data_IF_244108520002
#
_entry.id   IF_244108520002
#
_cell.length_a   1.000
_cell.length_b   1.000
_cell.length_c   1.000
_cell.angle_alpha   90.00
_cell.angle_beta   90.00
_cell.angle_gamma   90.00
#
_symmetry.space_group_name_H-M   'P 1'
#
loop_
_entity.id
_entity.type
_entity.pdbx_description
1 polymer ?
#
# COMPACT_ATOMS: atom_id res chain seq x y z
N UNK A 1 49.89 14.58 -31.62
CA UNK A 1 48.60 15.66 -31.47
C UNK A 1 47.44 14.44 -32.41
N UNK A 2 47.46 14.18 -33.37
CA UNK A 2 45.88 13.38 -33.96
C UNK A 2 45.64 11.70 -33.26
N UNK A 3 46.49 11.57 -32.56
CA UNK A 3 46.32 10.35 -31.41
C UNK A 3 45.62 10.59 -30.13
N UNK A 4 46.25 11.63 -29.71
CA UNK A 4 45.98 11.84 -28.48
C UNK A 4 44.71 12.50 -28.14
N UNK A 5 44.02 13.23 -29.42
CA UNK A 5 42.55 13.78 -29.33
C UNK A 5 41.83 12.38 -29.43
N UNK A 6 41.75 11.59 -30.46
CA UNK A 6 41.72 10.01 -30.58
C UNK A 6 41.12 9.85 -29.32
N UNK A 7 41.85 9.14 -28.17
CA UNK A 7 42.16 8.75 -27.27
C UNK A 7 41.18 9.20 -25.93
N UNK A 8 40.85 11.04 -25.92
CA UNK A 8 40.07 11.89 -25.57
C UNK A 8 38.68 11.91 -25.84
N UNK A 9 38.71 11.42 -27.20
CA UNK A 9 36.96 11.35 -27.82
C UNK A 9 36.73 10.07 -27.31
N UNK A 10 37.33 9.23 -27.26
CA UNK A 10 37.25 7.39 -26.66
C UNK A 10 36.38 7.21 -25.26
N UNK A 11 37.30 8.29 -24.15
CA UNK A 11 36.91 8.31 -22.95
C UNK A 11 35.29 9.09 -22.71
N UNK A 12 34.70 9.89 -23.70
CA UNK A 12 33.86 10.73 -23.48
C UNK A 12 32.53 9.82 -23.50
N UNK A 13 32.23 8.95 -23.93
CA UNK A 13 31.23 8.21 -24.31
C UNK A 13 30.92 7.52 -23.44
N UNK A 14 31.33 7.13 -22.19
CA UNK A 14 31.15 6.07 -21.47
C UNK A 14 30.73 6.44 -20.30
N UNK A 15 30.18 8.01 -20.15
CA UNK A 15 29.52 8.26 -18.92
C UNK A 15 27.82 8.35 -19.20
N UNK A 16 27.47 8.04 -19.91
CA UNK A 16 26.14 8.48 -19.92
C UNK A 16 24.77 7.52 -19.79
N UNK A 17 25.31 6.31 -19.29
CA UNK A 17 24.79 5.65 -18.87
C UNK A 17 23.99 5.36 -17.15
N UNK A 18 24.13 6.86 -17.02
CA UNK A 18 23.09 7.07 -16.00
C UNK A 18 22.15 5.83 -15.48
N UNK A 19 21.82 5.08 -15.22
CA UNK A 19 20.53 4.46 -15.24
C UNK A 19 19.62 4.65 -14.31
N UNK A 20 18.19 5.52 -14.94
CA UNK A 20 17.30 6.01 -14.40
C UNK A 20 17.18 4.42 -13.54
N UNK A 21 17.18 4.55 -12.23
CA UNK A 21 16.53 3.59 -11.25
C UNK A 21 15.18 4.63 -11.20
N UNK A 22 14.41 4.13 -11.56
CA UNK A 22 13.08 3.68 -11.70
C UNK A 22 12.72 3.52 -10.51
N UNK A 23 12.92 4.10 -9.04
CA UNK A 23 12.10 3.83 -8.01
C UNK A 23 10.72 2.70 -8.50
N UNK A 24 11.03 1.68 -8.15
CA UNK A 24 10.33 0.56 -8.43
C UNK A 24 8.78 0.91 -7.25
N UNK A 25 8.20 1.99 -7.43
CA UNK A 25 7.19 2.41 -6.93
C UNK A 25 6.02 1.43 -7.27
N UNK A 26 4.64 1.46 -6.22
CA UNK A 26 3.72 0.86 -6.25
C UNK A 26 2.80 0.97 -8.15
N UNK A 27 2.49 -0.09 -8.42
CA UNK A 27 1.87 0.46 -9.95
C UNK A 27 0.34 0.30 -9.07
N UNK A 28 -0.02 1.55 -8.95
CA UNK A 28 -1.13 2.15 -8.54
C UNK A 28 -1.70 3.35 -10.12
N UNK A 29 -3.15 3.34 -10.41
CA UNK A 29 -3.40 4.27 -10.89
C UNK A 29 -4.43 5.26 -9.62
N UNK A 30 -3.97 6.29 -9.56
CA UNK A 30 -4.45 7.24 -8.77
C UNK A 30 -5.78 7.67 -9.23
N UNK A 31 -6.89 8.00 -8.42
CA UNK A 31 -7.96 7.96 -8.90
C UNK A 31 -8.89 7.99 -7.28
N UNK A 32 -10.45 7.37 -7.69
CA UNK A 32 -11.19 6.94 -7.17
C UNK A 32 -11.42 5.41 -7.10
N UNK A 33 -11.60 4.86 -5.82
CA UNK A 33 -11.35 3.29 -6.03
C UNK A 33 -12.72 3.21 -5.07
N UNK A 34 -13.54 1.85 -5.59
CA UNK A 34 -14.17 1.09 -4.81
C UNK A 34 -13.96 0.32 -4.27
N UNK A 35 -13.80 0.01 -2.99
CA UNK A 35 -13.70 -1.32 -2.00
C UNK A 35 -14.82 -1.75 -1.59
N UNK A 36 -14.08 -3.26 -1.75
CA UNK A 36 -15.26 -4.20 -0.77
C UNK A 36 -14.84 -4.56 0.17
N UNK A 37 -15.39 -4.86 1.81
CA UNK A 37 -14.57 -5.23 2.41
C UNK A 37 -15.00 -6.58 3.30
N UNK A 38 -14.65 -7.58 3.62
CA UNK A 38 -15.66 -8.90 4.32
C UNK A 38 -14.43 -9.04 5.21
N UNK A 39 -15.36 -9.03 6.96
CA UNK A 39 -14.74 -9.26 8.35
C UNK A 39 -14.59 -10.82 8.45
N UNK A 40 -13.58 -11.53 8.63
CA UNK A 40 -13.93 -12.84 9.54
C UNK A 40 -13.34 -13.02 10.50
N UNK A 41 -14.18 -13.81 11.57
CA UNK A 41 -13.75 -13.86 13.31
C UNK A 41 -13.24 -15.41 13.16
N UNK A 42 -12.52 -16.04 13.07
CA UNK A 42 -11.70 -17.44 12.89
C UNK A 42 -12.99 -18.17 14.50
N UNK A 43 -13.39 -18.88 13.66
CA UNK A 43 -14.18 -19.73 15.15
C UNK A 43 -15.52 -19.68 14.94
N UNK A 44 -15.83 -18.66 14.08
CA UNK A 44 -17.51 -18.52 13.87
C UNK A 44 -17.91 -19.10 12.82
N UNK A 45 -19.13 -19.80 12.36
CA UNK A 45 -19.66 -20.33 11.24
C UNK A 45 -19.67 -19.51 10.04
N UNK A 46 -20.34 -18.56 10.43
CA UNK A 46 -20.96 -17.29 9.65
C UNK A 46 -19.63 -15.83 8.99
N UNK A 47 -19.46 -15.89 7.83
CA UNK A 47 -18.98 -14.40 6.82
C UNK A 47 -20.05 -13.44 7.18
N UNK A 48 -19.71 -12.41 7.93
CA UNK A 48 -20.51 -10.99 8.14
C UNK A 48 -20.51 -10.69 6.39
N UNK A 49 -21.72 -9.73 6.27
CA UNK A 49 -21.81 -9.36 4.87
C UNK A 49 -20.87 -8.07 4.77
N UNK A 50 -20.50 -8.48 3.20
CA UNK A 50 -19.51 -7.59 2.52
C UNK A 50 -20.30 -6.24 2.68
N UNK A 51 -18.95 -5.02 3.06
CA UNK A 51 -19.76 -3.72 2.58
C UNK A 51 -18.79 -3.12 1.65
N UNK A 52 -19.57 -2.23 0.88
CA UNK A 52 -19.04 -1.29 -0.06
C UNK A 52 -18.95 0.04 -0.18
N UNK A 53 -17.65 0.44 -0.26
CA UNK A 53 -17.45 2.03 -0.04
C UNK A 53 -16.88 2.62 -0.83
N UNK A 54 -16.51 3.82 -1.13
CA UNK A 54 -15.42 4.91 -2.34
C UNK A 54 -14.36 5.67 -1.61
N UNK A 55 -13.55 5.27 -2.01
CA UNK A 55 -12.29 6.07 -1.88
C UNK A 55 -11.25 6.97 -2.77
N UNK A 56 -11.06 8.41 -2.80
CA UNK A 56 -9.58 8.84 -3.29
C UNK A 56 -8.78 8.01 -2.97
N UNK A 57 -7.58 7.52 -3.93
CA UNK A 57 -6.63 6.88 -3.49
C UNK A 57 -5.03 7.42 -4.28
N UNK A 58 -4.12 7.74 -3.53
CA UNK A 58 -3.16 8.12 -4.07
C UNK A 58 -1.75 7.64 -3.94
N UNK A 59 -0.56 7.71 -4.32
CA UNK A 59 0.72 7.09 -3.67
C UNK A 59 0.80 7.96 -2.63
N UNK A 60 0.68 8.76 -2.45
CA UNK A 60 0.43 9.47 -0.77
C UNK A 60 -0.51 9.01 -0.01
N UNK A 61 -1.29 8.10 -0.61
CA UNK A 61 -2.80 7.46 0.33
C UNK A 61 -2.84 6.17 0.27
N UNK A 62 -1.70 5.49 0.57
CA UNK A 62 -2.28 3.91 -0.23
C UNK A 62 -2.53 3.07 1.10
N UNK A 63 -2.43 3.54 1.99
CA UNK A 63 -3.37 3.01 3.38
C UNK A 63 -4.32 3.18 3.10
N UNK A 64 -5.61 2.57 2.95
CA UNK A 64 -7.32 3.01 3.18
C UNK A 64 -6.89 3.42 4.49
N UNK A 65 -7.82 4.70 4.41
CA UNK A 65 -8.22 5.53 5.55
C UNK A 65 -9.17 4.35 6.65
N UNK A 66 -8.11 4.11 7.42
CA UNK A 66 -8.69 2.85 8.73
C UNK A 66 -9.74 4.07 9.48
N UNK A 67 -10.54 4.19 10.25
CA UNK A 67 -11.47 5.31 10.63
C UNK A 67 -10.31 5.62 11.77
N UNK A 68 -9.86 6.63 11.43
CA UNK A 68 -9.68 7.55 12.42
C UNK A 68 -10.05 7.64 13.88
N UNK A 69 -10.13 6.37 14.78
CA UNK A 69 -10.39 6.89 15.83
C UNK A 69 -9.20 7.13 16.73
N UNK A 70 -9.12 7.89 17.34
CA UNK A 70 -8.29 9.26 18.57
C UNK A 70 -6.94 8.34 18.82
N UNK A 71 -5.44 7.58 18.28
CA UNK A 71 -4.92 7.37 18.83
C UNK A 71 -4.59 5.78 18.20
N UNK A 72 -4.67 5.62 16.87
CA UNK A 72 -4.13 5.19 15.91
C UNK A 72 -2.44 5.18 14.95
N UNK A 73 -1.64 4.78 15.52
CA UNK A 73 -0.90 4.96 14.36
C UNK A 73 0.00 4.21 13.35
N UNK A 74 0.11 4.06 12.53
CA UNK A 74 1.04 3.50 11.16
C UNK A 74 2.92 3.57 11.69
N UNK A 75 2.77 2.40 11.35
CA UNK A 75 4.67 1.91 11.75
C UNK A 75 5.23 0.74 10.65
N UNK A 76 6.17 0.51 10.82
CA UNK A 76 6.88 -0.21 9.68
C UNK A 76 6.43 -0.34 8.61
N UNK A 77 6.39 0.95 8.05
CA UNK A 77 5.49 0.49 6.65
C UNK A 77 6.59 0.02 5.57
N UNK A 78 6.63 -0.76 4.55
CA UNK A 78 7.38 -1.13 3.77
C UNK A 78 6.88 -1.35 2.42
N UNK A 79 7.34 -0.81 1.21
CA UNK A 79 7.04 -1.24 -0.25
C UNK A 79 7.89 -1.96 -0.89
N UNK A 80 7.38 -3.12 -1.03
CA UNK A 80 8.17 -4.40 -1.72
C UNK A 80 7.74 -4.80 -2.92
N UNK A 81 7.97 -3.97 -4.43
CA UNK A 81 7.27 -4.03 -5.75
C UNK A 81 5.90 -3.29 -5.61
N UNK A 82 4.78 -4.22 -5.26
CA UNK A 82 3.36 -4.41 -5.63
C UNK A 82 3.03 -4.49 -3.90
N UNK A 83 3.68 -4.81 -3.07
CA UNK A 83 2.98 -5.05 -1.92
C UNK A 83 3.21 -4.21 -1.11
N UNK A 84 2.76 -3.60 -0.41
CA UNK A 84 2.31 -2.29 1.15
C UNK A 84 2.11 -3.37 1.99
N UNK A 85 3.25 -3.16 2.79
CA UNK A 85 2.56 -3.88 4.37
C UNK A 85 2.99 -2.65 5.58
N UNK A 86 2.15 -2.93 6.50
CA UNK A 86 2.37 -1.60 7.86
C UNK A 86 1.78 -2.37 8.79
N UNK A 87 2.38 -2.17 10.01
CA UNK A 87 1.81 -2.16 11.13
C UNK A 87 1.10 -1.07 11.90
N UNK A 88 -0.26 -1.58 12.11
CA UNK A 88 -0.97 -0.31 13.20
C UNK A 88 -1.09 -0.92 14.46
N UNK A 89 -0.52 0.80 15.11
CA UNK A 89 -0.65 0.31 16.43
C UNK A 89 -1.77 1.57 17.45
N UNK A 90 -3.20 1.10 17.48
CA UNK A 90 -3.57 1.53 18.31
C UNK A 90 -3.90 1.89 20.19
N UNK A 91 -3.52 2.79 20.54
CA UNK A 91 -3.66 2.95 22.29
C UNK A 91 -4.79 3.63 22.04
N UNK A 92 -5.88 3.35 22.94
CA UNK A 92 -6.95 3.59 23.48
C UNK A 92 -7.26 3.37 25.21
N UNK A 93 -7.83 4.36 26.54
CA UNK A 93 -7.99 4.33 27.25
C UNK A 93 -6.41 2.90 27.82
N UNK A 94 -5.19 2.91 27.49
CA UNK A 94 -4.29 2.32 28.43
C UNK A 94 -4.27 0.80 27.65
N UNK A 95 -5.16 0.42 27.07
CA UNK A 95 -4.95 -0.51 25.81
C UNK A 95 -4.32 -0.45 24.77
N UNK A 96 -3.25 -1.34 24.51
CA UNK A 96 -2.57 -1.19 22.85
C UNK A 96 -3.50 -2.57 22.09
N UNK A 97 -3.81 -2.27 20.73
CA UNK A 97 -4.08 -2.76 19.79
C UNK A 97 -3.43 -2.96 18.97
N UNK A 98 -2.99 -3.90 18.13
CA UNK A 98 -1.73 -4.20 17.19
C UNK A 98 -2.89 -4.80 16.21
N UNK A 99 -2.70 -3.87 14.94
CA UNK A 99 -2.62 -4.72 13.61
C UNK A 99 -1.52 -4.98 12.70
N UNK A 100 -1.68 -5.62 11.37
CA UNK A 100 -1.24 -6.06 10.63
C UNK A 100 -1.76 -5.85 9.06
N UNK A 101 -1.40 -5.00 7.76
CA UNK A 101 -2.08 -4.55 6.79
C UNK A 101 -0.98 -5.37 5.73
N UNK A 102 -1.47 -5.91 4.60
CA UNK A 102 -0.77 -6.14 3.54
C UNK A 102 -1.55 -6.14 2.16
N UNK A 103 -1.34 -5.24 1.37
CA UNK A 103 -1.97 -4.89 0.29
C UNK A 103 -0.91 -5.17 -0.96
N UNK A 104 -2.15 -5.56 -1.93
CA UNK A 104 -1.49 -5.68 -3.56
C UNK A 104 -2.05 -4.97 -4.16
N UNK A 105 -1.10 -4.03 -4.83
CA UNK A 105 -1.89 -3.14 -6.00
C UNK A 105 -1.82 -3.68 -7.53
N UNK A 106 -2.59 -3.54 -8.36
CA UNK A 106 -2.56 -4.10 -10.02
C UNK A 106 -2.80 -3.10 -10.70
N UNK A 107 -2.40 -1.95 -10.67
CA UNK A 107 -2.68 -0.67 -11.78
C UNK A 107 -4.37 -0.48 -11.49
N UNK A 108 -4.87 -0.82 -11.78
CA UNK A 108 -6.67 -0.46 -11.85
C UNK A 108 -7.32 -1.43 -10.61
N UNK A 109 -6.46 -2.41 -10.12
CA UNK A 109 -6.94 -3.33 -8.87
C UNK A 109 -6.11 -3.35 -7.67
N UNK A 110 -6.58 -3.88 -6.66
CA UNK A 110 -6.48 -4.02 -5.47
C UNK A 110 -6.75 -5.00 -4.94
N UNK A 111 -5.63 -6.10 -3.68
CA UNK A 111 -6.41 -6.88 -3.06
C UNK A 111 -5.58 -6.91 -1.65
N UNK A 112 -6.21 -7.02 0.06
CA UNK A 112 -5.45 -7.01 1.06
C UNK A 112 -5.95 -7.64 1.71
N UNK A 113 -5.67 -7.94 3.38
CA UNK A 113 -6.25 -7.74 4.45
C UNK A 113 -5.31 -7.20 5.59
N UNK A 114 -6.48 -6.65 6.72
CA UNK A 114 -5.80 -6.39 7.94
C UNK A 114 -6.44 -7.27 8.86
N UNK A 115 -5.06 -7.57 9.53
CA UNK A 115 -5.55 -8.81 10.83
C UNK A 115 -5.40 -7.80 12.07
N UNK A 116 -6.28 -7.76 12.67
CA UNK A 116 -6.41 -7.17 13.97
C UNK A 116 -6.19 -8.28 15.39
N UNK A 117 -5.42 -8.61 15.96
CA UNK A 117 -5.67 -8.76 17.79
C UNK A 117 -5.89 -8.54 18.81
N UNK A 118 -6.77 -8.00 19.34
CA UNK A 118 -7.35 -7.68 20.52
C UNK A 118 -7.67 -8.58 21.36
N UNK A 119 -7.80 -8.93 22.96
CA UNK A 119 -8.29 -9.24 24.00
C UNK A 119 -8.36 -11.05 23.60
N UNK A 120 -6.98 -11.43 22.65
CA UNK A 120 -7.42 -13.07 22.50
C UNK A 120 -7.75 -13.42 20.75
N UNK A 121 -9.16 -12.41 20.80
CA UNK A 121 -9.63 -12.74 19.42
C UNK A 121 -8.62 -11.86 18.08
N UNK A 122 -8.78 -12.75 17.17
CA UNK A 122 -8.23 -12.30 15.73
C UNK A 122 -9.65 -11.81 14.99
N UNK A 123 -9.38 -10.96 14.41
CA UNK A 123 -10.21 -10.25 13.10
C UNK A 123 -9.39 -9.88 12.21
N UNK A 124 -9.96 -10.61 10.75
CA UNK A 124 -9.48 -10.21 10.02
C UNK A 124 -10.44 -9.84 8.59
N UNK A 125 -9.77 -8.40 7.99
CA UNK A 125 -10.40 -7.93 7.14
C UNK A 125 -10.05 -8.27 6.08
N UNK A 126 -10.51 -8.80 5.10
CA UNK A 126 -10.30 -8.80 3.74
C UNK A 126 -10.71 -7.68 2.90
N UNK A 127 -9.74 -7.02 2.22
CA UNK A 127 -10.03 -6.07 1.16
C UNK A 127 -9.96 -6.05 -0.08
N UNK A 128 -11.09 -6.04 -1.51
CA UNK A 128 -11.12 -6.09 -2.94
C UNK A 128 -10.88 -4.45 -3.34
N UNK A 129 -10.43 -4.55 -4.05
CA UNK A 129 -10.36 -2.78 -5.11
C UNK A 129 -10.26 -2.61 -6.28
N UNK A 130 -11.15 -1.77 -6.84
CA UNK A 130 -10.79 -1.34 -8.24
C UNK A 130 -11.25 -0.15 -8.49
N UNK A 131 -10.38 -0.09 -9.48
CA UNK A 131 -10.38 2.11 -9.83
C UNK A 131 -11.75 1.96 -10.34
N UNK A 132 -12.11 2.94 -10.38
CA UNK A 132 -13.83 3.37 -11.10
C UNK A 132 -14.11 4.97 -11.29
N UNK A 133 -12.51 5.94 -10.66
CA UNK A 133 -12.44 7.18 -12.30
C UNK A 133 -11.30 8.12 -11.39
N UNK A 134 -11.27 9.13 -11.97
CA UNK A 134 -10.71 10.26 -11.17
C UNK A 134 -11.31 10.73 -9.96
N UNK A 135 -10.80 11.28 -8.71
CA UNK A 135 -10.99 11.54 -7.65
C UNK A 135 -12.12 12.66 -8.12
N UNK A 136 -13.58 12.60 -7.26
CA UNK A 136 -14.40 13.66 -7.27
C UNK A 136 -14.01 14.88 -6.17
N UNK A 137 -13.83 16.22 -7.13
CA UNK A 137 -13.43 17.53 -6.02
C UNK A 137 -14.43 17.74 -5.26
#
# INVERSE_FOLDING_TARGET
>A
MKTIIALLISALILLCFSGNSFAAGINIKEGMWQLETSMTIPGMPHKMPSTTFTQCITKATLIPPVNKEDGCQIQDQSINGNTLTYTMVCSHDGDTTTGHGSFNYSYDKMSGQLEITTNGMQFITSYQGKWTGPCQQ
#
